data_IF_927838724012
#
_entry.id   IF_927838724012
#
_cell.length_a   1.000
_cell.length_b   1.000
_cell.length_c   1.000
_cell.angle_alpha   90.00
_cell.angle_beta   90.00
_cell.angle_gamma   90.00
#
_symmetry.space_group_name_H-M   'P 1'
#
loop_
_entity.id
_entity.type
_entity.pdbx_description
1 polymer ?
#
# COMPACT_ATOMS: atom_id res chain seq x y z
N UNK A 1 20.31 5.39 15.31
CA UNK A 1 19.83 4.31 16.12
C UNK A 1 18.92 5.15 16.99
N UNK A 2 17.55 4.24 16.85
CA UNK A 2 16.26 4.49 17.91
C UNK A 2 17.05 4.58 19.43
N UNK A 3 16.53 5.57 19.82
CA UNK A 3 16.72 5.72 20.90
C UNK A 3 15.68 4.70 22.19
N UNK A 4 15.81 4.23 22.54
CA UNK A 4 15.00 3.05 23.55
C UNK A 4 14.73 3.87 24.53
N UNK A 5 15.94 4.62 25.19
CA UNK A 5 16.16 5.22 26.81
C UNK A 5 14.62 5.93 26.45
N UNK A 6 14.99 6.77 25.20
CA UNK A 6 13.83 7.87 25.23
C UNK A 6 12.45 7.02 25.02
N UNK A 7 12.52 6.25 24.22
CA UNK A 7 10.92 5.43 24.06
C UNK A 7 10.44 5.23 25.39
N UNK A 8 11.10 4.13 26.08
CA UNK A 8 10.97 3.42 27.26
C UNK A 8 10.32 4.67 28.13
N UNK A 9 11.10 6.04 28.10
CA UNK A 9 10.66 7.20 29.01
C UNK A 9 9.31 7.52 28.82
N UNK A 10 8.85 7.75 27.39
CA UNK A 10 7.86 7.91 27.26
C UNK A 10 6.92 6.88 27.17
N UNK A 11 6.90 5.63 27.18
CA UNK A 11 5.80 4.85 27.58
C UNK A 11 5.85 4.51 28.87
N UNK A 12 6.48 5.21 30.19
CA UNK A 12 6.28 5.37 31.08
C UNK A 12 5.40 6.62 31.63
N UNK A 13 5.53 7.96 30.59
CA UNK A 13 5.08 8.64 31.11
C UNK A 13 3.55 8.86 30.53
N UNK A 14 3.15 8.24 29.62
CA UNK A 14 2.04 7.68 29.04
C UNK A 14 1.64 6.85 29.51
N UNK A 15 1.42 5.99 30.90
CA UNK A 15 1.35 5.34 31.69
C UNK A 15 0.86 3.78 30.87
N UNK A 16 2.15 3.37 29.98
CA UNK A 16 1.84 2.43 29.05
C UNK A 16 2.67 1.08 30.10
N UNK A 17 3.33 1.95 30.47
CA UNK A 17 5.10 1.38 31.70
C UNK A 17 5.13 1.50 32.29
N UNK A 18 5.26 0.86 33.49
CA UNK A 18 5.57 1.23 34.82
C UNK A 18 6.99 1.58 35.14
N UNK A 19 7.40 2.84 36.36
CA UNK A 19 8.39 2.83 36.66
C UNK A 19 9.48 1.53 36.87
N UNK A 20 10.57 1.68 36.42
CA UNK A 20 11.38 0.63 36.84
C UNK A 20 10.62 -1.34 36.24
N UNK A 21 9.54 -0.78 35.14
CA UNK A 21 9.19 -1.87 34.17
C UNK A 21 10.45 -2.49 33.54
N UNK A 22 11.07 -3.62 33.23
CA UNK A 22 11.59 -3.94 32.11
C UNK A 22 10.95 -3.99 30.85
N UNK A 23 11.97 -3.51 29.89
CA UNK A 23 11.18 -3.00 28.44
C UNK A 23 12.32 -3.49 27.83
N UNK A 24 11.34 -4.53 26.53
CA UNK A 24 12.63 -5.07 25.96
C UNK A 24 11.75 -4.67 24.35
N UNK A 25 13.03 -4.55 23.52
CA UNK A 25 12.82 -4.27 21.98
C UNK A 25 13.37 -5.44 21.34
N UNK A 26 12.43 -5.62 20.41
CA UNK A 26 12.34 -6.88 19.27
C UNK A 26 11.99 -6.35 17.95
N UNK A 27 13.50 -5.89 17.19
CA UNK A 27 12.97 -5.56 15.91
C UNK A 27 12.60 -6.19 14.83
N UNK A 28 11.58 -5.54 14.34
CA UNK A 28 10.73 -6.35 13.24
C UNK A 28 11.28 -5.81 11.96
N UNK A 29 11.32 -7.05 10.74
CA UNK A 29 12.06 -6.94 10.03
C UNK A 29 11.13 -6.58 8.86
N UNK A 30 11.93 -6.84 7.09
CA UNK A 30 10.92 -6.41 6.17
C UNK A 30 10.66 -5.07 5.60
N UNK A 31 10.72 -4.28 6.80
CA UNK A 31 10.92 -2.41 6.01
C UNK A 31 12.19 -1.75 5.67
N UNK A 32 11.99 -1.17 4.64
CA UNK A 32 12.81 -0.28 4.34
C UNK A 32 12.52 0.94 4.72
N UNK A 33 11.35 1.81 4.73
CA UNK A 33 11.67 3.04 4.82
C UNK A 33 11.42 3.56 6.92
N UNK A 34 10.99 2.44 7.85
CA UNK A 34 11.13 2.83 9.01
C UNK A 34 12.02 1.61 9.70
N UNK A 35 12.44 2.52 11.16
CA UNK A 35 12.53 1.07 12.12
C UNK A 35 11.36 0.53 12.83
N UNK A 36 11.09 -0.42 12.99
CA UNK A 36 9.63 -1.17 13.65
C UNK A 36 10.30 -2.01 14.93
N UNK A 37 9.82 -1.78 16.26
CA UNK A 37 9.93 -2.87 16.73
C UNK A 37 8.74 -3.43 17.91
N UNK A 38 8.86 -4.69 18.03
CA UNK A 38 7.92 -5.13 18.82
C UNK A 38 8.66 -4.69 20.29
N UNK A 39 7.52 -4.14 21.20
CA UNK A 39 8.05 -3.70 22.49
C UNK A 39 6.87 -4.68 23.47
N UNK A 40 7.70 -5.35 24.27
CA UNK A 40 7.16 -6.33 25.19
C UNK A 40 6.56 -5.25 26.83
N UNK A 41 5.90 -5.88 27.12
CA UNK A 41 5.43 -5.22 28.62
C UNK A 41 4.72 -5.96 29.00
N UNK A 42 4.75 -5.52 30.38
CA UNK A 42 3.19 -6.74 31.43
C UNK A 42 2.28 -6.54 30.77
N UNK A 43 1.63 -5.11 30.44
CA UNK A 43 0.24 -4.92 30.09
C UNK A 43 -0.02 -5.72 28.80
N UNK A 44 1.07 -6.03 28.05
CA UNK A 44 0.89 -6.84 26.38
C UNK A 44 1.91 -5.94 25.52
N UNK A 45 2.06 -6.93 24.61
CA UNK A 45 2.93 -5.91 23.46
C UNK A 45 2.64 -5.06 22.67
N UNK A 46 3.12 -4.13 22.59
CA UNK A 46 3.02 -2.87 22.04
C UNK A 46 3.51 -2.60 20.62
N UNK A 47 3.95 -2.21 19.26
CA UNK A 47 4.59 -1.56 17.99
C UNK A 47 4.84 -0.54 18.41
N UNK A 48 6.63 -0.13 18.50
CA UNK A 48 7.04 1.10 18.25
C UNK A 48 7.10 1.57 16.57
N UNK A 49 6.95 2.35 15.91
CA UNK A 49 7.36 2.85 14.62
C UNK A 49 8.27 4.32 14.33
N UNK A 50 9.33 4.21 13.89
CA UNK A 50 10.08 5.03 14.09
C UNK A 50 10.42 5.52 12.03
N UNK A 51 9.73 6.59 11.04
CA UNK A 51 10.50 6.71 9.84
C UNK A 51 12.59 7.18 9.65
N UNK A 52 12.74 6.62 9.39
CA UNK A 52 14.17 7.03 9.02
C UNK A 52 13.81 8.25 7.50
N UNK A 53 15.52 8.75 8.12
CA UNK A 53 15.27 10.28 7.36
C UNK A 53 15.66 9.72 5.28
N UNK A 54 16.34 8.52 5.29
CA UNK A 54 16.84 7.66 4.51
C UNK A 54 16.21 5.96 4.19
N UNK A 55 15.73 5.63 3.22
CA UNK A 55 15.53 4.54 3.22
C UNK A 55 16.10 3.84 2.49
N UNK A 56 16.20 2.37 3.63
CA UNK A 56 17.26 0.90 2.99
C UNK A 56 16.76 0.42 1.62
N UNK A 57 17.23 1.34 0.39
CA UNK A 57 17.37 0.95 -0.73
C UNK A 57 18.65 0.83 -1.35
N UNK A 58 18.66 0.45 -2.38
CA UNK A 58 19.86 0.68 -3.88
C UNK A 58 20.11 1.61 -3.96
N UNK A 59 19.12 2.78 -4.42
CA UNK A 59 19.37 4.28 -4.97
C UNK A 59 19.61 4.82 -3.59
N UNK A 60 19.35 5.97 -3.89
CA UNK A 60 19.52 7.55 -2.78
C UNK A 60 18.09 7.77 -3.04
N UNK A 61 17.23 7.30 -1.95
CA UNK A 61 16.01 8.03 -1.91
C UNK A 61 15.76 8.41 -0.04
N UNK A 62 15.65 9.91 0.07
CA UNK A 62 15.81 10.14 1.14
C UNK A 62 14.18 10.93 1.18
N UNK A 63 13.43 11.07 2.52
CA UNK A 63 11.93 11.16 2.46
C UNK A 63 11.84 11.77 3.57
N UNK A 64 11.41 12.92 4.42
CA UNK A 64 10.90 13.64 5.46
C UNK A 64 10.64 12.29 6.10
N UNK A 65 11.10 12.56 7.29
CA UNK A 65 10.32 11.38 8.50
C UNK A 65 9.14 11.75 9.34
N UNK A 66 8.19 13.16 8.89
CA UNK A 66 6.82 13.47 8.93
C UNK A 66 6.06 12.69 8.33
N UNK A 67 6.41 11.74 7.91
CA UNK A 67 5.51 10.68 7.26
C UNK A 67 4.76 9.44 8.36
N UNK A 68 5.96 10.01 9.71
CA UNK A 68 5.06 8.99 10.84
C UNK A 68 3.96 9.64 11.30
N UNK A 69 4.03 11.21 11.28
CA UNK A 69 2.47 11.92 11.66
C UNK A 69 1.42 11.46 10.78
N UNK A 70 1.96 11.87 9.76
CA UNK A 70 0.56 10.86 8.14
C UNK A 70 0.32 10.01 8.79
N UNK A 71 0.95 8.86 8.78
CA UNK A 71 0.45 7.55 9.46
C UNK A 71 -0.21 7.86 10.35
N UNK A 72 0.06 8.12 11.71
CA UNK A 72 -0.60 8.01 13.16
C UNK A 72 -2.11 8.81 12.51
N UNK A 73 -2.29 9.78 12.05
CA UNK A 73 -3.15 10.41 11.46
C UNK A 73 -3.51 9.75 10.62
N UNK A 74 -4.01 8.90 9.79
CA UNK A 74 -4.35 7.79 8.75
C UNK A 74 -4.77 7.06 9.57
N UNK A 75 -4.25 6.42 10.75
CA UNK A 75 -4.60 5.27 11.92
C UNK A 75 -6.09 5.36 12.28
N UNK A 76 -5.92 6.74 13.21
CA UNK A 76 -6.89 7.63 13.81
C UNK A 76 -8.20 7.71 13.26
N UNK A 77 -7.62 8.21 11.51
CA UNK A 77 -9.43 8.40 11.00
C UNK A 77 -9.47 6.91 10.45
N UNK A 78 -9.28 5.87 10.27
CA UNK A 78 -9.42 4.42 10.09
C UNK A 78 -10.24 4.00 11.16
N UNK A 79 -9.88 3.90 12.20
CA UNK A 79 -10.49 4.06 13.75
C UNK A 79 -12.19 4.93 13.75
N UNK A 80 -11.76 6.02 13.18
CA UNK A 80 -13.35 6.43 13.39
C UNK A 80 -14.03 6.11 12.11
N UNK A 81 -13.59 5.76 11.03
CA UNK A 81 -14.88 4.50 10.05
C UNK A 81 -14.52 3.38 10.13
N UNK A 82 -13.90 2.86 11.13
CA UNK A 82 -13.91 1.33 11.62
C UNK A 82 -13.42 0.68 10.92
N UNK A 83 -12.70 1.02 9.87
CA UNK A 83 -11.29 0.40 8.80
C UNK A 83 -10.56 -0.32 9.97
N UNK A 84 -10.51 -1.62 9.78
CA UNK A 84 -9.20 -2.61 10.85
C UNK A 84 -7.73 -2.21 10.62
N UNK A 85 -7.71 -1.58 11.33
CA UNK A 85 -6.04 -1.09 11.60
C UNK A 85 -5.51 -0.78 12.86
N UNK A 86 -3.93 -0.78 13.30
CA UNK A 86 -3.87 -0.55 14.57
C UNK A 86 -4.20 0.47 15.08
N UNK A 87 -4.52 0.57 16.58
CA UNK A 87 -4.76 2.05 17.33
C UNK A 87 -3.40 2.24 17.97
N UNK A 88 -3.58 3.82 17.58
CA UNK A 88 -2.64 4.43 17.80
C UNK A 88 -2.78 4.90 19.51
N UNK A 89 -1.35 4.52 20.37
CA UNK A 89 -1.73 4.43 21.77
C UNK A 89 -1.13 5.91 21.67
N UNK A 90 -0.04 6.02 21.51
CA UNK A 90 0.58 7.60 21.63
C UNK A 90 1.64 7.82 20.41
N UNK A 91 1.94 9.10 19.65
CA UNK A 91 2.66 9.72 19.09
C UNK A 91 3.41 10.78 19.69
N UNK A 92 4.93 10.78 19.26
CA UNK A 92 5.77 11.64 19.52
C UNK A 92 6.46 12.71 18.48
N UNK A 93 5.64 13.68 18.00
CA UNK A 93 5.81 14.02 17.29
C UNK A 93 7.62 14.69 16.64
N UNK A 94 8.03 15.13 17.75
CA UNK A 94 9.64 15.77 17.58
C UNK A 94 11.18 14.72 17.47
N UNK A 95 10.59 13.65 17.15
CA UNK A 95 11.07 12.28 16.94
C UNK A 95 10.87 11.18 16.34
N UNK A 96 9.46 11.48 15.61
CA UNK A 96 9.18 10.80 14.54
C UNK A 96 8.89 9.73 14.71
N UNK A 97 8.32 8.89 15.86
CA UNK A 97 7.95 7.77 16.16
C UNK A 97 6.55 8.01 16.97
N UNK A 98 5.91 7.01 16.17
CA UNK A 98 4.68 6.76 17.59
C UNK A 98 4.52 5.04 17.53
N UNK A 99 3.65 4.89 19.09
CA UNK A 99 3.18 3.56 19.44
C UNK A 99 2.30 3.22 19.03
N UNK A 100 1.55 1.70 18.95
CA UNK A 100 0.51 1.51 18.43
C UNK A 100 0.10 -0.29 18.89
N UNK A 101 -1.17 -0.25 18.75
CA UNK A 101 -1.40 -2.23 19.15
C UNK A 101 -0.60 -3.05 18.34
N UNK A 102 -0.02 -3.72 19.05
CA UNK A 102 0.60 -4.56 18.21
C UNK A 102 -0.04 -5.98 17.75
N UNK A 103 -0.32 -6.56 16.91
CA UNK A 103 -0.87 -7.96 16.35
C UNK A 103 0.40 -9.22 15.84
N UNK A 104 -0.24 -10.18 16.74
CA UNK A 104 0.91 -11.26 17.18
C UNK A 104 0.69 -12.49 15.65
N UNK A 105 1.73 -12.69 15.40
CA UNK A 105 2.24 -13.22 13.56
C UNK A 105 1.65 -14.36 13.72
N UNK A 106 1.41 -14.93 15.06
CA UNK A 106 0.59 -16.62 15.14
C UNK A 106 -0.73 -16.15 14.79
N UNK A 107 -1.39 -15.33 14.57
CA UNK A 107 -3.15 -14.61 14.26
C UNK A 107 -3.26 -13.88 13.44
N UNK A 108 -2.05 -12.94 13.15
CA UNK A 108 -2.35 -12.42 12.06
C UNK A 108 -0.74 -11.93 11.00
N UNK A 109 -1.09 -13.11 9.86
CA UNK A 109 -0.38 -13.52 9.22
C UNK A 109 0.04 -12.35 7.77
N UNK A 110 1.31 -11.59 7.39
CA UNK A 110 1.20 -11.39 6.25
C UNK A 110 0.48 -11.79 4.96
N UNK A 111 -0.20 -10.93 4.31
CA UNK A 111 -0.96 -11.73 2.64
C UNK A 111 -0.28 -11.74 2.05
N UNK A 112 1.14 -10.95 1.74
CA UNK A 112 1.87 -11.09 0.72
C UNK A 112 2.84 -12.27 0.61
N UNK A 113 3.21 -12.96 2.41
CA UNK A 113 3.80 -14.68 2.58
C UNK A 113 2.81 -15.47 2.37
N UNK A 114 1.23 -15.20 2.77
CA UNK A 114 0.10 -16.40 2.10
C UNK A 114 -0.07 -16.55 0.25
N UNK A 115 0.22 -15.31 -0.09
CA UNK A 115 0.16 -15.66 -1.54
C UNK A 115 1.85 -15.81 -2.06
N UNK A 116 2.67 -15.74 -1.17
CA UNK A 116 3.71 -16.13 -1.55
C UNK A 116 4.10 -17.99 -1.61
N UNK A 117 3.02 -18.21 -0.92
CA UNK A 117 2.70 -19.76 -0.79
C UNK A 117 1.71 -20.34 -1.96
N UNK A 118 1.41 -19.28 -2.68
CA UNK A 118 0.48 -19.77 -3.79
C UNK A 118 -0.99 -20.10 -2.84
N UNK A 119 -1.33 -19.70 -1.57
CA UNK A 119 -2.92 -19.34 -0.92
C UNK A 119 -3.32 -18.23 -1.08
N UNK A 120 -4.32 -18.47 -2.56
CA UNK A 120 -5.38 -17.77 -3.06
C UNK A 120 -6.49 -18.28 -2.17
N UNK A 121 -7.18 -16.85 -2.16
CA UNK A 121 -8.37 -16.44 -1.00
C UNK A 121 -9.36 -15.85 -1.72
N UNK A 122 -9.96 -16.24 -2.71
CA UNK A 122 -11.18 -14.89 -3.34
C UNK A 122 -12.18 -13.93 -2.00
N UNK A 123 -12.50 -15.01 -0.97
CA UNK A 123 -13.63 -14.13 -0.16
C UNK A 123 -12.71 -13.42 0.80
N UNK A 124 -11.16 -13.63 1.27
CA UNK A 124 -10.13 -12.85 2.28
C UNK A 124 -10.17 -11.26 0.83
N UNK A 125 -9.55 -11.70 -0.44
CA UNK A 125 -9.32 -10.59 -1.65
C UNK A 125 -10.75 -9.61 -1.69
N UNK A 126 -12.07 -10.26 -1.85
CA UNK A 126 -13.66 -9.37 -1.69
C UNK A 126 -13.65 -8.58 -0.43
N UNK A 127 -12.92 -9.38 1.04
CA UNK A 127 -12.97 -8.31 1.96
C UNK A 127 -11.88 -7.16 1.62
N UNK A 128 -10.86 -7.05 1.21
CA UNK A 128 -9.98 -6.39 1.29
C UNK A 128 -10.64 -5.20 0.52
N UNK A 129 -11.12 -5.32 -0.46
CA UNK A 129 -11.64 -4.75 -1.38
C UNK A 129 -12.88 -3.37 -0.58
N UNK A 130 -13.42 -4.11 -0.19
CA UNK A 130 -14.62 -3.83 0.89
C UNK A 130 -13.79 -2.94 1.80
N UNK A 131 -13.08 -3.27 2.61
CA UNK A 131 -12.24 -2.53 3.20
C UNK A 131 -11.91 -0.92 2.80
N UNK A 132 -11.17 -1.24 1.41
CA UNK A 132 -10.50 -0.36 0.87
C UNK A 132 -11.70 0.67 0.51
N UNK A 133 -12.92 0.27 -0.27
CA UNK A 133 -14.04 0.86 -0.72
C UNK A 133 -14.17 1.89 0.65
N UNK A 134 -14.53 1.30 2.34
CA UNK A 134 -15.27 1.96 3.05
C UNK A 134 -14.29 3.22 3.69
N UNK A 135 -12.92 2.64 3.15
CA UNK A 135 -11.97 4.62 3.79
C UNK A 135 -12.12 5.20 2.74
N UNK A 136 -12.27 5.31 1.27
CA UNK A 136 -12.30 5.83 0.11
C UNK A 136 -13.94 6.68 0.14
N UNK A 137 -14.84 5.49 0.31
CA UNK A 137 -16.14 6.59 0.48
C UNK A 137 -16.51 7.29 2.06
N UNK A 138 -15.75 7.04 3.35
CA UNK A 138 -15.68 7.75 4.39
C UNK A 138 -15.13 8.94 4.46
N UNK A 139 -14.33 9.24 3.66
CA UNK A 139 -13.34 10.56 2.99
C UNK A 139 -13.47 11.24 1.34
N UNK A 140 -14.41 10.48 1.12
CA UNK A 140 -14.68 11.32 -0.11
C UNK A 140 -15.56 12.56 -0.08
N UNK A 141 -14.98 13.47 -1.13
CA UNK A 141 -15.60 14.72 -1.22
C UNK A 141 -15.32 15.70 -0.05
N UNK A 142 -14.43 14.97 1.12
CA UNK A 142 -14.49 16.00 2.61
C UNK A 142 -13.06 17.00 2.52
N UNK A 143 -13.55 18.36 2.86
CA UNK A 143 -12.29 19.54 2.91
C UNK A 143 -11.85 19.14 3.88
N UNK A 144 -12.43 18.66 5.10
CA UNK A 144 -11.64 18.59 6.29
C UNK A 144 -10.49 17.65 6.05
N UNK A 145 -10.42 16.27 5.43
CA UNK A 145 -9.65 15.45 5.13
C UNK A 145 -8.70 16.07 3.96
N UNK A 146 -9.14 16.50 3.22
CA UNK A 146 -8.39 17.73 2.36
C UNK A 146 -7.44 18.40 2.50
N UNK A 147 -7.82 18.74 3.73
CA UNK A 147 -6.49 20.16 4.39
C UNK A 147 -5.57 19.53 5.38
N UNK A 148 -6.07 18.32 6.02
CA UNK A 148 -5.54 17.71 6.54
C UNK A 148 -4.40 16.55 6.32
N UNK A 149 -4.76 16.10 5.08
CA UNK A 149 -4.09 15.20 4.45
C UNK A 149 -3.34 15.59 3.11
N UNK A 150 -3.07 17.35 2.65
CA UNK A 150 -2.35 17.82 1.90
C UNK A 150 -1.21 17.64 1.36
N UNK A 151 -0.60 16.12 1.72
CA UNK A 151 1.06 15.60 1.62
C UNK A 151 1.41 14.87 0.16
N UNK A 152 1.00 15.76 -0.77
CA UNK A 152 1.31 15.53 -1.96
C UNK A 152 2.72 15.35 -2.43
N UNK A 153 3.53 16.33 -2.04
CA UNK A 153 4.74 16.31 -1.88
C UNK A 153 5.49 14.97 -1.42
N UNK A 154 4.69 14.55 -0.38
CA UNK A 154 5.32 13.25 0.21
C UNK A 154 4.72 12.13 -0.63
N UNK A 155 3.71 12.10 -0.91
CA UNK A 155 2.95 11.05 -2.32
C UNK A 155 4.21 11.74 -3.78
N UNK A 156 4.52 12.21 -4.11
CA UNK A 156 4.92 12.41 -5.11
C UNK A 156 6.71 11.86 -4.75
N UNK A 157 7.01 12.13 -3.92
CA UNK A 157 8.71 11.58 -3.34
C UNK A 157 8.61 9.90 -3.21
N UNK A 158 7.20 9.57 -2.96
CA UNK A 158 7.46 8.27 -2.48
C UNK A 158 6.80 7.08 -3.55
N UNK A 159 5.76 7.55 -4.24
CA UNK A 159 5.15 7.17 -5.24
C UNK A 159 5.10 7.51 -6.86
N UNK A 160 4.96 8.74 -7.59
CA UNK A 160 4.98 9.34 -8.40
C UNK A 160 6.32 8.95 -9.25
N UNK A 161 7.45 10.04 -8.72
CA UNK A 161 8.25 9.79 -9.04
C UNK A 161 8.97 8.85 -9.22
N UNK A 162 9.36 8.09 -8.40
CA UNK A 162 9.93 6.70 -7.89
C UNK A 162 9.72 5.17 -8.79
N UNK A 163 8.08 5.86 -9.21
CA UNK A 163 7.58 4.93 -10.27
C UNK A 163 6.97 4.99 -11.50
N UNK A 164 6.33 5.83 -11.74
CA UNK A 164 5.46 6.19 -12.69
C UNK A 164 6.48 7.47 -14.12
N UNK A 165 6.95 8.24 -13.40
CA UNK A 165 8.20 9.11 -14.12
C UNK A 165 9.69 8.41 -14.08
N UNK A 166 9.99 7.71 -12.82
CA UNK A 166 11.21 6.96 -13.35
C UNK A 166 11.11 6.27 -14.49
N UNK A 167 10.11 4.94 -14.63
CA UNK A 167 9.86 4.47 -15.82
C UNK A 167 9.60 5.56 -17.20
N UNK A 168 8.91 6.55 -16.93
CA UNK A 168 9.04 7.46 -18.17
C UNK A 168 10.42 7.90 -18.89
N UNK A 169 11.66 8.32 -17.76
CA UNK A 169 12.44 8.26 -18.30
C UNK A 169 13.37 7.07 -19.05
N UNK A 170 13.04 5.76 -18.36
CA UNK A 170 13.70 5.03 -19.10
C UNK A 170 12.81 4.26 -20.13
N UNK A 171 11.95 4.35 -20.28
CA UNK A 171 11.25 4.70 -21.11
C UNK A 171 10.33 5.40 -22.42
N UNK A 172 11.46 6.23 -23.07
CA UNK A 172 10.84 7.40 -24.23
C UNK A 172 10.06 7.06 -24.81
N UNK A 173 9.60 5.81 -25.85
CA UNK A 173 8.78 5.93 -26.31
C UNK A 173 6.86 5.60 -26.09
N UNK A 174 7.08 5.46 -24.57
CA UNK A 174 5.76 6.15 -23.79
C UNK A 174 6.46 6.72 -22.54
N UNK A 175 6.92 7.48 -22.73
CA UNK A 175 7.23 8.68 -21.52
C UNK A 175 6.03 9.84 -21.30
N UNK A 176 5.36 10.36 -22.17
CA UNK A 176 4.61 12.12 -22.62
C UNK A 176 2.97 10.46 -21.60
N UNK A 177 2.91 9.80 -22.52
CA UNK A 177 1.54 8.91 -21.75
C UNK A 177 2.19 8.59 -20.09
N UNK A 178 3.30 8.37 -19.78
CA UNK A 178 3.29 8.15 -17.98
C UNK A 178 3.66 9.54 -17.85
N UNK A 179 3.99 10.32 -17.93
CA UNK A 179 3.90 12.01 -17.39
C UNK A 179 2.68 11.85 -17.77
N UNK A 180 1.78 11.89 -18.27
CA UNK A 180 0.40 12.68 -18.54
C UNK A 180 -0.19 11.99 -17.49
N UNK A 181 -0.14 10.55 -17.11
CA UNK A 181 -1.00 9.49 -16.10
C UNK A 181 -0.25 10.44 -14.87
N UNK A 182 0.68 10.55 -14.58
CA UNK A 182 1.30 11.35 -13.40
C UNK A 182 0.60 12.68 -12.98
N UNK A 183 0.82 13.69 -13.91
CA UNK A 183 -0.38 15.06 -13.77
C UNK A 183 -2.07 14.43 -13.20
N UNK A 184 -2.47 13.86 -13.90
CA UNK A 184 -3.46 13.27 -13.44
C UNK A 184 -3.77 12.94 -12.34
N UNK A 185 -2.84 11.70 -11.98
CA UNK A 185 -3.18 11.35 -10.54
C UNK A 185 -2.60 12.24 -9.52
N UNK A 186 -1.68 13.18 -9.91
CA UNK A 186 -1.72 14.43 -8.95
C UNK A 186 -2.87 15.33 -8.97
N UNK A 187 -3.29 15.53 -10.08
CA UNK A 187 -4.51 16.62 -9.84
C UNK A 187 -5.93 16.33 -9.39
N UNK A 188 -6.16 14.66 -9.23
CA UNK A 188 -7.25 14.47 -8.55
C UNK A 188 -6.85 14.11 -7.39
N UNK A 189 -8.26 14.69 -7.32
CA UNK A 189 -8.40 14.85 -5.31
C UNK A 189 -9.89 14.60 -5.11
N UNK A 190 -9.99 13.12 -4.49
CA UNK A 190 -11.47 12.88 -4.21
C UNK A 190 -11.57 12.01 -2.57
N UNK A 191 -10.36 11.48 -2.12
CA UNK A 191 -10.39 10.40 -1.02
C UNK A 191 -9.25 10.44 -0.63
N UNK A 192 -9.03 9.66 1.08
CA UNK A 192 -7.83 9.59 1.43
C UNK A 192 -7.32 8.12 1.26
N UNK A 193 -6.11 8.50 0.31
CA UNK A 193 -5.58 7.18 -0.28
C UNK A 193 -4.18 6.81 0.28
N UNK A 194 -4.17 5.65 1.18
CA UNK A 194 -3.26 4.74 1.82
C UNK A 194 -2.34 5.29 0.82
N UNK A 195 -1.98 5.28 -0.22
CA UNK A 195 -0.76 5.29 -1.37
C UNK A 195 0.09 3.83 -1.20
N UNK A 196 0.10 3.19 -0.25
CA UNK A 196 0.78 1.74 -0.02
C UNK A 196 -0.06 0.63 -0.19
N UNK A 197 -0.94 0.64 -0.59
CA UNK A 197 -1.94 0.11 0.05
C UNK A 197 -1.81 -1.97 -1.08
N UNK A 198 -1.17 -2.86 -0.71
CA UNK A 198 -0.27 -3.83 -0.82
C UNK A 198 -0.82 -4.91 -0.13
N UNK A 199 -0.20 -6.10 -0.60
CA UNK A 199 -0.34 -7.56 0.18
C UNK A 199 0.65 -7.47 1.43
N UNK A 200 1.16 -6.74 1.53
CA UNK A 200 2.89 -6.83 2.30
C UNK A 200 2.03 -5.73 3.77
N UNK A 201 1.10 -4.61 3.65
CA UNK A 201 0.66 -4.03 4.25
C UNK A 201 -0.75 -4.12 4.61
N UNK A 202 -0.71 -5.45 4.27
CA UNK A 202 -2.20 -6.31 5.09
C UNK A 202 -1.65 -7.52 6.12
N UNK A 203 -2.46 -8.08 6.61
CA UNK A 203 -2.20 -8.90 7.97
C UNK A 203 -3.75 -9.75 7.27
N UNK A 204 -3.54 -10.98 7.43
CA UNK A 204 -4.81 -11.88 7.56
C UNK A 204 -4.94 -12.28 8.82
N UNK A 205 -5.73 -11.21 9.63
CA UNK A 205 -6.27 -11.70 10.92
C UNK A 205 -7.54 -12.64 11.08
N UNK A 206 -7.97 -13.21 12.19
CA UNK A 206 -9.03 -13.70 12.80
C UNK A 206 -10.65 -13.15 11.89
N UNK A 207 -10.12 -11.68 11.92
CA UNK A 207 -11.98 -11.19 11.76
C UNK A 207 -12.01 -10.65 10.47
N UNK A 208 -10.74 -10.94 9.33
CA UNK A 208 -10.69 -10.27 8.31
C UNK A 208 -9.50 -9.08 8.03
N UNK A 209 -9.33 -8.25 7.07
CA UNK A 209 -8.15 -7.61 6.78
C UNK A 209 -7.72 -6.53 7.52
N UNK A 210 -6.18 -6.62 8.18
CA UNK A 210 -5.95 -5.13 8.77
C UNK A 210 -4.69 -4.55 8.32
N UNK A 211 -5.23 -3.73 8.22
CA UNK A 211 -4.25 -2.34 7.26
C UNK A 211 -3.07 -1.67 8.04
N UNK A 212 -2.53 -1.99 7.22
CA UNK A 212 -0.88 -1.30 8.07
C UNK A 212 -0.69 -0.05 7.01
N UNK A 213 0.61 0.82 7.43
CA UNK A 213 1.44 1.26 6.73
C UNK A 213 1.36 2.18 5.86
N UNK A 214 0.20 3.02 6.38
CA UNK A 214 0.08 4.65 5.63
C UNK A 214 0.69 5.76 5.64
N UNK A 215 2.24 5.24 5.47
CA UNK A 215 3.29 6.45 5.64
C UNK A 215 2.84 7.38 3.94
N UNK A 216 2.49 6.67 3.50
CA UNK A 216 1.69 7.92 1.63
C UNK A 216 1.09 8.31 1.85
N UNK A 217 0.32 8.46 2.74
CA UNK A 217 -0.97 8.92 2.61
C UNK A 217 -1.22 9.95 2.36
N UNK A 218 -2.23 10.27 1.24
CA UNK A 218 -2.21 11.80 1.07
C UNK A 218 -4.11 11.74 0.40
N UNK A 219 -4.91 13.18 0.77
CA UNK A 219 -6.17 13.47 0.08
C UNK A 219 -6.09 12.97 -1.35
N UNK A 220 -5.98 12.57 -2.25
CA UNK A 220 -6.05 12.04 -3.80
C UNK A 220 -6.76 11.20 -4.67
N UNK A 221 -6.14 10.26 -5.28
CA UNK A 221 -7.00 9.89 -6.62
C UNK A 221 -7.17 8.52 -5.97
N UNK A 222 -8.24 7.70 -5.66
CA UNK A 222 -9.02 6.28 -5.49
C UNK A 222 -8.28 5.22 -6.27
N UNK A 223 -8.53 5.65 -7.57
CA UNK A 223 -7.64 4.68 -8.28
C UNK A 223 -6.52 4.12 -8.25
N UNK A 224 -5.49 4.91 -7.66
CA UNK A 224 -4.63 4.27 -7.08
C UNK A 224 -4.03 3.50 -6.09
N UNK A 225 -4.75 3.29 -5.22
CA UNK A 225 -4.62 2.11 -4.22
C UNK A 225 -5.24 0.66 -4.84
N UNK A 226 -6.85 0.98 -5.61
CA UNK A 226 -7.31 -0.08 -6.89
C UNK A 226 -5.91 -0.58 -7.09
N UNK A 227 -5.46 0.17 -8.32
CA UNK A 227 -4.39 0.12 -9.54
C UNK A 227 -3.28 -0.89 -8.22
N UNK A 228 -2.64 -0.35 -7.52
CA UNK A 228 -1.91 -0.66 -6.59
C UNK A 228 -1.91 -2.17 -5.90
N UNK A 229 -3.03 -2.34 -5.33
CA UNK A 229 -2.92 -3.61 -4.84
C UNK A 229 -3.28 -4.42 -6.17
N UNK A 230 -4.03 -4.52 -6.56
CA UNK A 230 -4.20 -5.23 -8.11
C UNK A 230 -3.26 -5.28 -8.87
N UNK A 231 -1.87 -4.73 -9.08
CA UNK A 231 -0.96 -4.89 -9.75
C UNK A 231 -0.52 -6.08 -8.64
N UNK A 232 -0.26 -5.57 -7.76
CA UNK A 232 0.72 -6.96 -6.72
C UNK A 232 -0.51 -8.12 -6.73
N UNK A 233 -0.91 -8.00 -6.67
CA UNK A 233 -1.79 -10.06 -6.77
C UNK A 233 -1.81 -10.79 -8.05
N UNK A 234 -1.48 -9.72 -9.65
CA UNK A 234 -1.45 -10.30 -10.67
C UNK A 234 0.40 -10.39 -10.68
N UNK A 235 1.16 -9.70 -10.08
CA UNK A 235 2.34 -9.73 -10.26
C UNK A 235 2.88 -11.09 -9.41
N UNK A 236 2.27 -11.62 -8.10
CA UNK A 236 2.41 -13.05 -7.50
C UNK A 236 2.04 -13.90 -8.15
N UNK A 237 0.71 -14.01 -9.31
CA UNK A 237 0.56 -15.11 -10.40
C UNK A 237 1.64 -15.21 -10.88
N UNK A 238 2.66 -14.17 -11.50
CA UNK A 238 4.19 -15.03 -11.44
C UNK A 238 5.25 -15.40 -10.84
N UNK A 239 4.75 -15.24 -9.38
CA UNK A 239 5.69 -15.69 -8.40
C UNK A 239 5.25 -17.13 -8.40
N UNK A 240 4.11 -17.48 -7.95
CA UNK A 240 3.81 -18.40 -7.77
C UNK A 240 2.53 -19.48 -8.84
N UNK A 241 3.73 -19.62 -9.60
CA UNK A 241 3.35 -19.99 -11.21
C UNK A 241 1.88 -20.95 -11.17
N UNK A 242 2.00 -22.03 -10.50
CA UNK A 242 1.47 -22.90 -9.94
C UNK A 242 -0.48 -22.57 -9.69
N UNK A 243 -0.31 -21.31 -8.71
CA UNK A 243 -1.26 -20.88 -8.66
C UNK A 243 -1.83 -19.97 -9.35
N UNK A 244 -1.45 -19.55 -10.48
CA UNK A 244 -1.52 -18.25 -11.33
C UNK A 244 -2.83 -17.90 -11.41
N UNK A 245 -3.84 -18.92 -11.99
CA UNK A 245 -5.45 -18.95 -12.17
C UNK A 245 -5.85 -18.10 -11.19
N UNK A 246 -5.53 -19.04 -9.79
CA UNK A 246 -6.65 -19.09 -8.38
C UNK A 246 -5.53 -17.38 -8.14
N UNK A 247 -4.41 -16.91 -8.29
CA UNK A 247 -4.26 -15.67 -7.64
C UNK A 247 -4.56 -14.88 -8.45
N UNK A 248 -5.00 -14.41 -10.01
CA UNK A 248 -5.57 -13.73 -11.00
C UNK A 248 -7.03 -13.63 -10.67
N UNK A 249 -7.93 -14.53 -10.36
CA UNK A 249 -9.08 -14.43 -9.92
C UNK A 249 -9.24 -13.44 -8.17
N UNK A 250 -8.51 -13.62 -7.81
CA UNK A 250 -8.66 -12.87 -6.56
C UNK A 250 -7.94 -11.54 -6.66
N UNK A 251 -7.07 -11.38 -7.90
CA UNK A 251 -7.44 -9.77 -8.29
C UNK A 251 -8.52 -9.16 -8.86
N UNK A 252 -9.32 -9.83 -9.68
CA UNK A 252 -10.60 -9.93 -10.29
C UNK A 252 -11.34 -9.30 -9.25
N UNK A 253 -11.89 -10.04 -8.34
CA UNK A 253 -12.85 -10.21 -6.98
C UNK A 253 -12.07 -9.21 -6.22
N UNK A 254 -11.09 -8.55 -5.96
CA UNK A 254 -10.30 -7.56 -5.00
C UNK A 254 -11.26 -6.16 -5.78
N UNK A 255 -10.89 -6.17 -7.28
CA UNK A 255 -11.16 -4.83 -8.10
C UNK A 255 -12.75 -4.93 -8.10
N UNK A 256 -13.43 -6.16 -8.28
CA UNK A 256 -14.98 -6.41 -8.38
C UNK A 256 -15.55 -5.63 -6.94
N UNK A 257 -15.11 -6.20 -6.07
CA UNK A 257 -15.81 -6.39 -4.67
C UNK A 257 -15.24 -4.74 -4.11
N UNK A 258 -14.64 -3.80 -4.64
CA UNK A 258 -13.86 -2.82 -4.32
C UNK A 258 -15.32 -1.84 -5.02
N UNK A 259 -15.04 -1.73 -6.47
CA UNK A 259 -16.07 -1.44 -7.67
C UNK A 259 -17.65 -1.53 -6.78
N UNK A 260 -17.83 -2.53 -6.64
CA UNK A 260 -19.22 -2.78 -6.32
C UNK A 260 -19.62 -1.96 -4.96
N UNK A 261 -18.54 -1.88 -3.59
CA UNK A 261 -19.08 -1.01 -2.66
C UNK A 261 -18.77 0.26 -2.62
N UNK A 262 -18.08 1.05 -3.82
CA UNK A 262 -18.33 2.21 -4.54
C UNK A 262 -19.38 2.57 -4.39
N UNK A 263 -20.40 2.34 -3.58
CA UNK A 263 -22.04 2.79 -4.60
C UNK A 263 -22.42 4.16 -4.55
N UNK A 264 -21.52 4.45 -3.67
CA UNK A 264 -21.80 6.08 -3.32
C UNK A 264 -21.88 7.31 -4.42
N UNK A 265 -20.85 6.59 -5.51
CA UNK A 265 -20.67 7.97 -6.10
C UNK A 265 -21.93 7.72 -7.36
N UNK A 266 -21.26 8.72 -8.43
CA UNK A 266 -22.19 8.48 -9.96
C UNK A 266 -21.48 7.51 -10.44
N UNK A 267 -22.26 7.23 -11.29
CA UNK A 267 -21.74 5.78 -12.54
C UNK A 267 -20.59 6.46 -12.62
N UNK A 268 -20.46 7.63 -13.69
CA UNK A 268 -19.71 8.57 -14.44
C UNK A 268 -18.37 8.53 -13.79
N UNK A 269 -18.37 8.72 -11.91
CA UNK A 269 -17.08 9.12 -11.20
C UNK A 269 -17.01 7.23 -11.00
N UNK A 270 -18.09 6.32 -10.97
CA UNK A 270 -17.17 4.76 -10.55
C UNK A 270 -16.46 4.31 -12.00
N UNK A 271 -17.06 5.00 -13.42
CA UNK A 271 -16.27 4.64 -14.51
C UNK A 271 -14.99 5.11 -14.71
N UNK A 272 -14.49 6.48 -14.59
CA UNK A 272 -13.62 7.02 -14.39
C UNK A 272 -12.48 6.98 -13.26
N UNK A 273 -12.70 6.08 -12.61
CA UNK A 273 -11.88 5.63 -11.47
C UNK A 273 -11.58 4.43 -11.85
N UNK A 274 -12.61 3.19 -12.63
CA UNK A 274 -11.95 2.65 -12.93
C UNK A 274 -11.23 1.83 -14.51
N UNK A 275 -11.58 3.03 -15.23
CA UNK A 275 -10.58 3.81 -16.06
C UNK A 275 -9.78 3.88 -16.27
N UNK A 276 -9.38 5.09 -14.78
CA UNK A 276 -7.96 5.71 -14.32
C UNK A 276 -6.96 4.54 -13.98
N UNK A 277 -7.72 3.38 -12.86
CA UNK A 277 -7.18 2.64 -12.54
C UNK A 277 -6.42 1.40 -13.85
N UNK A 278 -6.86 1.30 -14.45
CA UNK A 278 -6.06 0.33 -15.88
C UNK A 278 -5.20 0.75 -16.00
N UNK A 279 -5.46 2.34 -16.65
CA UNK A 279 -4.01 2.86 -17.36
C UNK A 279 -2.84 3.21 -15.90
N UNK A 280 -2.73 3.53 -14.45
CA UNK A 280 -2.14 2.82 -13.35
C UNK A 280 -1.71 1.60 -13.55
N UNK A 281 -2.86 0.42 -13.54
CA UNK A 281 -2.41 -0.86 -13.29
C UNK A 281 -1.08 -1.15 -14.19
N UNK A 282 -1.34 -0.62 -15.74
CA UNK A 282 0.30 -0.93 -16.62
C UNK A 282 1.02 -0.21 -16.31
N UNK A 283 0.88 1.44 -15.52
CA UNK A 283 2.09 2.09 -15.43
C UNK A 283 2.95 1.14 -14.10
N UNK A 284 1.57 1.26 -12.82
CA UNK A 284 2.60 0.50 -11.68
C UNK A 284 3.23 -0.85 -12.02
N UNK A 285 2.54 -1.95 -12.91
CA UNK A 285 2.98 -2.99 -13.52
C UNK A 285 5.15 -2.79 -13.99
N UNK A 286 4.55 -1.95 -14.66
CA UNK A 286 5.97 -1.38 -15.49
C UNK A 286 6.96 -1.29 -14.09
N UNK A 287 6.71 -0.26 -13.19
CA UNK A 287 6.97 0.88 -12.03
C UNK A 287 7.95 -0.61 -11.29
N UNK A 288 6.82 -1.33 -10.88
CA UNK A 288 7.22 -2.72 -9.99
C UNK A 288 8.38 -3.70 -10.58
N UNK A 289 8.93 -3.43 -12.47
CA UNK A 289 10.23 -4.22 -12.55
C UNK A 289 11.45 -3.07 -12.90
N UNK A 290 11.20 -2.39 -13.85
CA UNK A 290 11.95 -0.93 -13.79
C UNK A 290 11.53 0.36 -13.16
N UNK A 291 11.39 0.46 -12.18
CA UNK A 291 11.40 1.24 -11.64
C UNK A 291 12.06 1.57 -9.76
N UNK A 292 12.55 2.28 -9.12
CA UNK A 292 13.07 2.50 -7.98
C UNK A 292 13.33 1.39 -7.17
N UNK A 293 12.33 0.60 -7.38
CA UNK A 293 11.51 -0.58 -6.01
C UNK A 293 11.40 -1.40 -6.69
N UNK A 294 11.25 -2.05 -7.76
CA UNK A 294 11.46 -3.25 -8.44
C UNK A 294 11.02 -4.24 -6.92
N UNK A 295 9.87 -5.77 -7.19
CA UNK A 295 9.94 -6.39 -6.80
C UNK A 295 10.63 -7.87 -7.04
N UNK A 296 11.48 -7.99 -5.74
CA UNK A 296 12.17 -8.94 -5.20
C UNK A 296 12.15 -10.15 -5.36
N UNK A 297 11.06 -10.68 -5.91
CA UNK A 297 10.33 -12.27 -5.76
C UNK A 297 10.62 -12.68 -7.64
N UNK A 298 10.64 -11.60 -8.10
CA UNK A 298 10.78 -12.32 -9.65
C UNK A 298 12.15 -12.27 -10.28
N UNK A 299 12.05 -13.48 -10.95
CA UNK A 299 13.40 -13.59 -12.08
C UNK A 299 13.37 -13.29 -13.27
N UNK A 300 14.51 -13.14 -13.85
CA UNK A 300 14.12 -12.07 -15.53
C UNK A 300 13.52 -12.38 -16.36
N UNK A 301 13.10 -13.53 -16.28
CA UNK A 301 11.84 -14.05 -17.56
C UNK A 301 10.50 -13.51 -17.02
N UNK A 302 10.20 -13.64 -15.67
CA UNK A 302 9.15 -12.80 -15.01
C UNK A 302 8.91 -11.43 -15.22
N UNK A 303 10.52 -11.27 -15.12
CA UNK A 303 10.40 -9.69 -14.90
C UNK A 303 10.32 -9.06 -16.37
N UNK A 304 10.99 -9.66 -17.68
CA UNK A 304 10.35 -9.43 -18.94
C UNK A 304 9.12 -9.77 -19.28
N UNK A 305 8.26 -10.60 -18.73
CA UNK A 305 6.91 -10.90 -19.53
C UNK A 305 6.16 -9.53 -18.66
N UNK A 306 6.54 -8.88 -17.54
CA UNK A 306 5.40 -8.22 -16.81
C UNK A 306 5.58 -6.63 -17.76
N UNK A 307 7.14 -6.83 -17.97
CA UNK A 307 7.71 -5.21 -18.43
C UNK A 307 6.51 -4.91 -19.87
N UNK A 308 6.87 -6.44 -20.86
CA UNK A 308 6.29 -6.93 -21.89
C UNK A 308 4.99 -6.38 -21.83
N UNK A 309 4.36 -7.25 -20.90
CA UNK A 309 2.25 -6.82 -20.61
C UNK A 309 2.04 -5.48 -20.36
N UNK A 310 3.07 -4.99 -19.59
CA UNK A 310 2.66 -3.46 -19.25
C UNK A 310 3.06 -2.52 -20.05
N UNK A 311 4.45 -2.50 -20.98
CA UNK A 311 3.76 -1.84 -22.43
C UNK A 311 3.06 -1.74 -23.82
N UNK A 312 2.64 -3.26 -23.49
CA UNK A 312 1.69 -3.52 -24.60
C UNK A 312 0.53 -2.71 -24.13
N UNK A 313 0.00 -2.92 -22.65
CA UNK A 313 -1.09 -1.67 -22.22
C UNK A 313 -1.17 -0.53 -22.58
N UNK A 314 0.28 0.04 -22.08
CA UNK A 314 0.45 1.62 -22.07
C UNK A 314 0.57 1.94 -23.34
N UNK A 315 0.72 1.16 -24.41
CA UNK A 315 0.16 1.56 -25.86
C UNK A 315 -1.31 1.52 -26.37
N UNK A 316 -1.62 0.24 -25.83
CA UNK A 316 -3.08 -0.20 -26.15
C UNK A 316 -4.10 -0.50 -24.85
N UNK A 317 -4.56 0.55 -24.16
CA UNK A 317 -4.82 0.58 -22.77
C UNK A 317 -6.13 -0.34 -23.32
N UNK A 318 -6.53 -1.86 -22.27
CA UNK A 318 -7.63 -2.57 -21.78
C UNK A 318 -8.62 -1.74 -21.47
N UNK A 319 -9.92 -1.91 -21.95
CA UNK A 319 -11.13 -0.75 -21.67
C UNK A 319 -11.36 -0.68 -20.72
N UNK A 320 -11.49 -2.05 -19.84
CA UNK A 320 -11.54 -2.02 -17.95
C UNK A 320 -10.97 -2.77 -17.30
N UNK A 321 -10.87 -2.91 -15.95
CA UNK A 321 -9.60 -3.53 -15.16
C UNK A 321 -9.96 -4.95 -15.55
N UNK A 322 -11.11 -5.63 -15.62
CA UNK A 322 -11.59 -7.10 -16.05
C UNK A 322 -11.14 -7.12 -17.36
N UNK A 323 -10.92 -6.53 -18.11
CA UNK A 323 -10.70 -6.50 -19.35
C UNK A 323 -9.04 -6.94 -19.19
N UNK A 324 -8.40 -6.34 -18.89
CA UNK A 324 -7.02 -6.18 -18.43
C UNK A 324 -6.54 -7.46 -17.52
N UNK A 325 -7.47 -7.77 -16.38
CA UNK A 325 -7.18 -8.84 -15.82
C UNK A 325 -7.51 -10.20 -16.80
N UNK A 326 -8.82 -10.41 -17.76
CA UNK A 326 -8.52 -11.39 -18.39
C UNK A 326 -7.38 -11.41 -19.45
N UNK A 327 -7.02 -10.36 -20.36
CA UNK A 327 -5.98 -9.90 -21.31
C UNK A 327 -4.18 -10.92 -20.10
N UNK A 328 -4.49 -10.74 -19.36
CA UNK A 328 -3.51 -10.56 -18.16
C UNK A 328 -3.74 -12.85 -18.16
N UNK A 329 -4.22 -12.93 -18.07
CA UNK A 329 -5.00 -14.80 -18.03
C UNK A 329 -4.82 -15.25 -19.07
N UNK A 330 -4.64 -14.36 -20.36
CA UNK A 330 -4.81 -14.81 -21.75
C UNK A 330 -3.23 -15.16 -21.86
N UNK A 331 -2.32 -13.95 -21.43
CA UNK A 331 -0.62 -14.37 -21.41
C UNK A 331 -0.58 -15.17 -21.02
N UNK A 332 -1.24 -16.20 -20.03
CA UNK A 332 -0.07 -17.21 -19.12
C UNK A 332 0.52 -17.98 -19.82
N UNK A 333 1.14 -18.49 -20.58
CA UNK A 333 1.62 -19.17 -21.57
C UNK A 333 2.27 -18.65 -22.99
N UNK A 334 2.11 -17.11 -22.89
CA UNK A 334 3.04 -16.49 -23.76
C UNK A 334 4.40 -16.25 -23.23
N UNK A 335 5.54 -16.92 -24.15
CA UNK A 335 7.28 -16.73 -23.65
C UNK A 335 7.45 -15.01 -23.45
#
# INVERSE_FOLDING_TARGET
MVDENRITRCLIEQGLAAEGEAVTFEPCGGGVSCDVFKVALKGGAVCVKQALPQLRVAADWRVSPDRSHVEAMWLREAGRLGVPAPTVLFEEPENHFFVMTFFPEETHHVWKARLAQGHADPDFAAAVGKVLALMHNGTANSREIATDFDNGALFEALRIDPFILHCARRHPDHADRLVTLAERTRGERRALVHGDFSPKNILCGPEGPVILDAECATYGDPAFDLAFCATHLLLKSLWQFQAFDALTMDAAVFVSSYLEARADVDVATAEATARHAVDLMAALMLARVDGKSPVEYLDQAAQAKARRTALAWLGTPPESPDALIADWKQRKDEE
#
